data_IF_315792571787
#
_entry.id   IF_315792571787
#
_cell.length_a   1.000
_cell.length_b   1.000
_cell.length_c   1.000
_cell.angle_alpha   90.00
_cell.angle_beta   90.00
_cell.angle_gamma   90.00
#
_symmetry.space_group_name_H-M   'P 1'
#
loop_
_entity.id
_entity.type
_entity.pdbx_description
1 polymer ?
#
# COMPACT_ATOMS: atom_id res chain seq x y z
N UNK A 1 -54.64 -46.50 -65.69
CA UNK A 1 -54.54 -45.18 -65.10
C UNK A 1 -53.38 -44.52 -63.72
N UNK A 2 -52.11 -44.54 -63.64
CA UNK A 2 -51.26 -44.44 -62.64
C UNK A 2 -50.87 -43.00 -62.80
N UNK A 3 -50.71 -42.67 -61.80
CA UNK A 3 -50.25 -41.77 -60.91
C UNK A 3 -48.85 -41.60 -60.39
N UNK A 4 -48.01 -41.10 -60.85
CA UNK A 4 -46.74 -41.30 -60.18
C UNK A 4 -46.51 -40.43 -59.06
N UNK A 5 -46.38 -40.51 -57.98
CA UNK A 5 -45.88 -39.24 -56.76
C UNK A 5 -44.62 -39.28 -57.04
N UNK A 6 -43.70 -37.92 -57.29
CA UNK A 6 -41.88 -37.97 -57.14
C UNK A 6 -41.96 -37.17 -55.31
N UNK A 7 -41.47 -37.82 -54.63
CA UNK A 7 -40.94 -37.42 -53.79
C UNK A 7 -40.07 -36.57 -53.78
N UNK A 8 -39.55 -34.84 -53.54
CA UNK A 8 -38.52 -34.38 -53.66
C UNK A 8 -37.82 -34.42 -52.15
N UNK A 9 -36.68 -34.78 -51.79
CA UNK A 9 -35.86 -34.72 -50.42
C UNK A 9 -35.07 -33.81 -50.60
N UNK A 10 -35.50 -33.34 -49.55
CA UNK A 10 -34.30 -31.33 -49.36
C UNK A 10 -33.40 -31.82 -48.48
N UNK A 11 -32.19 -32.15 -48.73
CA UNK A 11 -31.27 -32.17 -47.54
C UNK A 11 -30.77 -30.72 -47.58
N UNK A 12 -31.02 -30.56 -46.27
CA UNK A 12 -30.36 -29.43 -45.47
C UNK A 12 -28.80 -29.46 -44.95
N UNK A 13 -27.96 -28.35 -45.46
CA UNK A 13 -26.82 -28.63 -45.00
C UNK A 13 -26.68 -27.75 -43.95
N UNK A 14 -26.22 -27.99 -42.93
CA UNK A 14 -25.91 -26.94 -41.68
C UNK A 14 -24.65 -26.64 -41.44
N UNK A 15 -24.26 -25.78 -42.38
CA UNK A 15 -22.83 -24.94 -42.17
C UNK A 15 -22.80 -24.37 -40.58
N UNK A 16 -22.24 -25.13 -39.94
CA UNK A 16 -21.24 -24.86 -38.15
C UNK A 16 -20.23 -23.96 -38.60
N UNK A 17 -20.19 -22.73 -38.71
CA UNK A 17 -19.50 -21.32 -38.70
C UNK A 17 -18.85 -21.62 -36.80
N UNK A 18 -17.71 -22.11 -37.02
CA UNK A 18 -16.71 -21.91 -35.87
C UNK A 18 -16.14 -20.82 -35.99
N UNK A 19 -16.55 -19.98 -35.06
CA UNK A 19 -15.45 -18.51 -34.33
C UNK A 19 -14.77 -19.03 -34.13
N UNK A 20 -13.09 -19.39 -34.65
CA UNK A 20 -11.97 -18.59 -34.06
C UNK A 20 -11.80 -18.04 -33.11
N UNK A 21 -11.90 -17.60 -32.01
CA UNK A 21 -11.58 -16.92 -31.15
C UNK A 21 -10.23 -17.33 -31.33
N UNK A 22 -9.06 -16.05 -31.73
CA UNK A 22 -7.94 -15.80 -31.70
C UNK A 22 -7.57 -14.79 -30.24
N UNK A 23 -7.02 -15.95 -29.08
CA UNK A 23 -6.47 -14.86 -27.95
C UNK A 23 -5.76 -14.82 -28.68
N UNK A 24 -5.44 -13.29 -28.52
CA UNK A 24 -4.20 -12.91 -28.72
C UNK A 24 -3.58 -12.89 -27.20
N UNK A 25 -2.38 -13.17 -27.31
CA UNK A 25 -1.21 -13.19 -26.72
C UNK A 25 -0.69 -12.06 -26.14
N UNK A 26 -1.45 -11.44 -25.39
CA UNK A 26 -0.45 -10.37 -25.02
C UNK A 26 1.00 -10.19 -24.78
N UNK A 27 1.41 -9.57 -25.70
CA UNK A 27 3.46 -10.05 -25.18
C UNK A 27 3.98 -9.63 -24.33
N UNK A 28 4.48 -10.50 -23.86
CA UNK A 28 5.19 -10.59 -22.56
C UNK A 28 5.96 -9.38 -21.73
N UNK A 29 5.20 -8.88 -20.84
CA UNK A 29 5.37 -7.47 -20.13
C UNK A 29 7.34 -7.48 -19.56
N UNK A 30 7.90 -6.81 -20.02
CA UNK A 30 9.53 -6.82 -20.22
C UNK A 30 9.91 -6.59 -18.20
N UNK A 31 10.76 -7.51 -18.01
CA UNK A 31 10.64 -7.81 -16.35
C UNK A 31 11.58 -6.04 -15.53
N UNK A 32 10.56 -6.18 -14.61
CA UNK A 32 11.34 -5.65 -14.02
C UNK A 32 12.85 -4.93 -13.19
N UNK A 33 13.15 -3.77 -13.45
CA UNK A 33 14.59 -3.97 -13.30
C UNK A 33 14.91 -2.14 -12.74
N UNK A 34 16.07 -1.87 -11.94
CA UNK A 34 16.34 -0.90 -11.29
C UNK A 34 16.48 0.47 -12.58
N UNK A 35 15.68 1.46 -12.68
CA UNK A 35 15.92 2.23 -13.87
C UNK A 35 17.00 3.34 -12.82
N UNK A 36 16.81 3.82 -12.07
CA UNK A 36 17.77 5.06 -11.35
C UNK A 36 17.64 4.84 -9.94
N UNK A 37 18.21 5.84 -9.26
CA UNK A 37 18.30 6.00 -8.03
C UNK A 37 17.93 7.30 -7.44
N UNK A 38 17.49 8.15 -6.31
CA UNK A 38 17.56 9.16 -6.22
C UNK A 38 17.66 9.41 -4.69
N UNK A 39 19.17 10.40 -4.72
CA UNK A 39 19.72 10.50 -3.32
C UNK A 39 18.75 11.34 -2.39
N UNK A 40 18.50 11.36 -1.34
CA UNK A 40 17.76 12.01 -0.77
C UNK A 40 18.57 12.41 0.53
N UNK A 41 19.89 12.13 0.84
CA UNK A 41 20.21 12.76 1.89
C UNK A 41 19.91 12.22 3.20
N UNK A 42 20.66 12.90 4.41
CA UNK A 42 20.42 13.01 5.92
C UNK A 42 19.35 13.25 6.27
N UNK A 43 18.49 13.00 7.21
CA UNK A 43 17.77 13.23 7.75
C UNK A 43 17.99 14.17 9.01
N UNK A 44 17.53 15.11 9.01
CA UNK A 44 17.82 16.48 10.10
C UNK A 44 17.96 15.88 11.97
N UNK A 45 19.07 15.83 12.29
CA UNK A 45 19.54 15.46 13.17
C UNK A 45 20.53 14.06 13.05
N UNK A 46 20.81 14.02 12.05
CA UNK A 46 21.89 12.84 10.92
C UNK A 46 21.06 11.04 12.18
N UNK A 47 19.87 10.91 12.65
CA UNK A 47 19.01 10.08 13.03
C UNK A 47 17.99 9.23 12.05
N UNK A 48 18.66 8.60 11.55
CA UNK A 48 17.79 7.72 10.05
C UNK A 48 16.50 6.98 10.52
N UNK A 49 15.37 7.44 9.77
CA UNK A 49 14.54 6.69 10.17
C UNK A 49 13.25 7.18 8.79
N UNK A 50 13.18 6.21 8.71
CA UNK A 50 11.64 6.60 7.34
C UNK A 50 10.55 5.29 7.78
N UNK A 51 9.67 5.80 6.84
CA UNK A 51 8.30 5.02 6.89
C UNK A 51 7.78 5.21 5.32
N UNK A 52 6.51 5.48 5.36
CA UNK A 52 5.05 5.43 4.04
C UNK A 52 6.03 6.84 3.06
N UNK A 53 5.57 6.31 1.50
CA UNK A 53 5.90 7.27 0.58
C UNK A 53 4.48 7.20 -0.06
N UNK A 54 4.31 8.63 0.02
CA UNK A 54 3.05 8.79 -0.91
C UNK A 54 2.98 9.75 -2.14
N UNK A 55 2.64 8.76 -3.33
CA UNK A 55 2.61 9.63 -4.70
C UNK A 55 1.28 10.23 -4.91
N UNK A 56 1.56 11.47 -5.34
CA UNK A 56 0.61 12.60 -6.15
C UNK A 56 1.02 12.16 -7.30
N UNK A 57 0.07 11.35 -8.20
CA UNK A 57 -0.73 11.67 -9.40
C UNK A 57 -0.72 12.62 -10.30
N UNK A 58 -1.11 13.77 -9.59
CA UNK A 58 -1.83 15.44 -10.50
C UNK A 58 -0.55 16.23 -10.40
N UNK A 59 0.40 16.19 -9.34
CA UNK A 59 1.42 17.03 -9.13
C UNK A 59 2.58 16.24 -9.66
N UNK A 60 2.50 15.05 -9.85
CA UNK A 60 3.75 14.16 -9.59
C UNK A 60 5.20 14.19 -8.76
N UNK A 61 4.39 14.37 -7.57
CA UNK A 61 5.09 14.49 -5.95
C UNK A 61 4.96 13.04 -5.54
N UNK A 62 6.62 12.92 -4.90
CA UNK A 62 6.56 11.80 -3.91
C UNK A 62 6.86 12.77 -2.86
N UNK A 63 6.02 11.91 -1.53
CA UNK A 63 5.94 12.83 -0.02
C UNK A 63 6.20 11.33 0.56
N UNK A 64 7.81 11.67 1.09
CA UNK A 64 8.98 10.90 1.49
C UNK A 64 8.91 10.96 3.33
N UNK A 65 8.56 10.13 3.85
CA UNK A 65 8.87 10.20 5.53
C UNK A 65 10.16 10.03 5.87
N UNK A 66 10.76 10.97 6.58
CA UNK A 66 12.54 11.06 7.06
C UNK A 66 12.63 11.54 8.09
N UNK A 67 12.41 10.37 9.07
CA UNK A 67 12.28 11.12 11.23
C UNK A 67 12.16 12.47 11.20
N UNK A 68 12.11 13.55 11.15
CA UNK A 68 11.66 14.39 11.73
C UNK A 68 10.89 15.54 10.69
N UNK A 69 10.87 15.02 9.40
CA UNK A 69 10.40 16.37 8.44
C UNK A 69 10.13 14.85 6.94
N UNK A 70 9.04 15.65 6.32
CA UNK A 70 9.12 14.95 4.97
C UNK A 70 9.51 15.64 3.85
N UNK A 71 10.39 14.66 2.81
CA UNK A 71 10.75 15.39 1.47
C UNK A 71 9.70 15.26 0.71
N UNK A 72 9.75 16.19 -0.18
CA UNK A 72 8.81 16.54 -1.44
C UNK A 72 9.72 16.36 -2.50
N UNK A 73 9.98 15.50 -3.72
CA UNK A 73 10.74 14.86 -4.54
C UNK A 73 9.71 14.67 -5.71
N UNK A 74 10.23 15.44 -6.59
CA UNK A 74 9.44 15.67 -7.99
C UNK A 74 9.95 13.34 -8.43
N UNK A 75 8.71 13.05 -8.94
CA UNK A 75 9.00 11.93 -9.19
C UNK A 75 9.46 11.52 -10.58
N UNK A 76 9.80 12.33 -11.85
CA UNK A 76 10.63 12.14 -13.24
C UNK A 76 12.11 12.62 -12.88
N UNK A 77 12.35 13.34 -11.89
CA UNK A 77 13.23 13.60 -12.04
C UNK A 77 14.66 13.24 -10.63
N UNK A 78 14.12 12.82 -9.03
CA UNK A 78 14.07 12.46 -8.41
C UNK A 78 14.83 14.16 -7.61
N UNK A 79 14.56 15.23 -8.13
CA UNK A 79 14.98 16.76 -7.62
C UNK A 79 13.80 16.84 -6.05
N UNK A 80 14.40 16.94 -5.06
CA UNK A 80 13.75 17.51 -4.26
C UNK A 80 13.59 19.06 -4.38
N UNK A 81 11.98 19.36 -4.19
CA UNK A 81 11.24 20.25 -4.49
C UNK A 81 10.51 20.93 -3.09
N UNK A 82 10.96 20.39 -2.04
CA UNK A 82 10.31 21.07 -0.51
C UNK A 82 10.61 19.89 0.32
N UNK A 83 10.23 20.57 1.60
CA UNK A 83 10.08 19.70 2.81
C UNK A 83 9.25 20.00 3.65
N UNK A 84 8.32 19.90 4.76
CA UNK A 84 7.81 19.78 5.79
C UNK A 84 8.34 19.60 7.00
N UNK A 85 9.16 20.78 7.51
CA UNK A 85 10.13 20.54 8.82
C UNK A 85 9.39 20.48 10.10
N UNK A 86 10.06 20.26 11.25
CA UNK A 86 9.63 20.78 12.55
C UNK A 86 8.95 19.59 13.22
N UNK A 87 8.57 18.05 12.28
CA UNK A 87 7.83 17.41 13.16
C UNK A 87 9.26 16.28 14.41
N UNK A 88 8.13 15.15 14.19
CA UNK A 88 9.11 14.36 16.11
C UNK A 88 9.36 13.23 15.30
N UNK A 89 8.64 12.45 14.53
CA UNK A 89 8.74 10.83 14.25
C UNK A 89 7.72 10.42 13.18
N UNK A 90 7.81 11.09 11.89
CA UNK A 90 6.82 11.06 10.68
C UNK A 90 7.03 9.19 10.19
N UNK A 91 5.04 9.07 9.89
CA UNK A 91 4.70 7.98 9.40
C UNK A 91 4.19 8.08 8.15
N UNK A 92 3.30 8.09 8.29
CA UNK A 92 2.27 8.63 6.95
C UNK A 92 2.08 9.39 6.97
N UNK A 93 1.40 10.35 5.12
CA UNK A 93 0.92 10.99 5.03
C UNK A 93 -0.53 10.61 3.82
N UNK A 94 -1.72 11.24 4.05
CA UNK A 94 -2.85 11.44 3.30
C UNK A 94 -3.07 12.76 2.36
N UNK A 95 -3.37 12.46 1.78
CA UNK A 95 -3.23 13.80 0.39
C UNK A 95 -5.09 14.18 0.13
N UNK A 96 -5.58 15.23 0.40
CA UNK A 96 -7.03 15.82 0.56
C UNK A 96 -6.77 16.34 -0.81
N UNK A 97 -6.74 15.87 -1.55
CA UNK A 97 -6.27 17.04 -3.08
C UNK A 97 -7.43 17.99 -3.18
N UNK A 98 -8.86 17.93 -3.03
CA UNK A 98 -9.53 19.03 -3.60
C UNK A 98 -9.83 20.25 -2.60
N UNK A 99 -9.34 19.59 -1.69
CA UNK A 99 -8.90 20.87 -0.27
C UNK A 99 -7.47 21.08 -0.21
N UNK A 100 -6.89 20.79 -1.22
CA UNK A 100 -5.29 21.22 -1.29
C UNK A 100 -4.21 20.93 -0.20
N UNK A 101 -4.90 20.02 0.65
CA UNK A 101 -4.34 19.56 2.57
C UNK A 101 -4.11 18.90 2.16
N UNK A 102 -2.42 18.35 2.91
CA UNK A 102 -1.70 17.36 3.52
C UNK A 102 -2.04 17.35 4.53
N UNK A 103 -2.48 16.27 5.22
CA UNK A 103 -2.02 15.47 6.82
C UNK A 103 -0.89 14.11 6.83
N UNK A 104 0.01 14.67 7.63
CA UNK A 104 1.20 13.57 8.00
C UNK A 104 0.59 13.21 9.24
N UNK A 105 0.85 12.07 9.87
CA UNK A 105 1.14 11.24 11.02
C UNK A 105 2.00 11.63 11.49
N UNK A 106 2.49 11.99 12.88
CA UNK A 106 3.37 12.86 13.28
C UNK A 106 3.43 11.72 14.89
N UNK A 107 3.74 10.37 14.92
CA UNK A 107 3.85 9.56 15.57
C UNK A 107 4.68 9.97 17.47
N UNK A 108 5.64 10.74 16.98
CA UNK A 108 6.40 11.41 18.21
C UNK A 108 5.52 12.24 18.58
N UNK A 109 4.85 12.63 18.29
CA UNK A 109 4.06 13.90 18.96
C UNK A 109 2.40 13.83 19.67
N UNK A 110 2.02 12.24 18.80
CA UNK A 110 0.53 11.84 19.49
C UNK A 110 -0.80 13.01 18.32
N UNK A 111 0.00 13.44 17.09
CA UNK A 111 -0.70 14.28 16.66
C UNK A 111 -0.80 13.91 15.07
N UNK A 112 -1.87 14.80 14.28
CA UNK A 112 -1.48 14.74 12.79
C UNK A 112 -1.12 16.35 12.50
N UNK A 113 -0.18 16.52 11.36
CA UNK A 113 0.01 17.83 11.26
C UNK A 113 -0.41 18.01 9.90
N UNK A 114 -1.16 19.21 9.58
CA UNK A 114 -1.78 19.65 8.16
C UNK A 114 -0.92 20.72 7.68
N UNK A 115 -0.94 20.46 6.50
CA UNK A 115 -0.28 21.76 5.39
C UNK A 115 -0.75 21.52 4.24
N UNK A 116 -0.28 22.79 3.48
CA UNK A 116 -0.79 23.30 2.47
C UNK A 116 -0.25 22.57 1.25
N UNK A 117 -0.36 21.92 0.29
CA UNK A 117 -0.05 21.04 -0.61
C UNK A 117 0.79 21.99 -1.73
N UNK A 118 0.48 23.06 -2.04
CA UNK A 118 1.00 23.81 -2.75
C UNK A 118 2.53 24.63 -2.28
N UNK A 119 2.31 25.18 -1.17
CA UNK A 119 3.28 25.98 -0.40
C UNK A 119 4.00 25.42 0.67
N UNK A 120 3.59 23.94 0.79
CA UNK A 120 4.30 22.89 1.55
C UNK A 120 4.67 23.72 3.52
N UNK A 121 3.43 24.59 3.42
CA UNK A 121 3.54 25.42 4.37
C UNK A 121 2.40 24.40 5.89
N UNK A 122 2.92 24.31 7.13
CA UNK A 122 2.23 23.70 8.14
C UNK A 122 1.18 24.81 8.50
N UNK A 123 -0.32 24.41 8.42
CA UNK A 123 -1.31 25.12 8.54
C UNK A 123 -2.38 25.04 10.18
N UNK A 124 -1.85 23.86 10.44
CA UNK A 124 -2.32 23.34 11.71
C UNK A 124 -1.94 21.70 12.02
N UNK A 125 -2.20 21.78 13.76
CA UNK A 125 -2.21 20.52 14.35
C UNK A 125 -3.20 20.01 15.11
N UNK A 126 -3.66 19.17 14.95
CA UNK A 126 -4.74 18.18 15.71
C UNK A 126 -4.22 16.76 16.07
N UNK A 127 -4.02 16.96 17.54
CA UNK A 127 -4.40 16.23 18.83
C UNK A 127 -5.05 14.89 18.48
N UNK A 128 -4.53 13.46 18.18
CA UNK A 128 -5.17 12.09 18.09
C UNK A 128 -4.67 11.41 19.07
N UNK A 129 -5.33 10.16 18.97
CA UNK A 129 -4.90 8.94 19.97
C UNK A 129 -3.06 8.52 19.86
N UNK A 130 -2.35 7.91 20.49
CA UNK A 130 -1.16 7.61 20.75
C UNK A 130 -0.50 6.90 19.41
N UNK A 131 0.64 7.44 18.95
CA UNK A 131 1.45 7.12 18.03
C UNK A 131 0.82 6.91 17.11
N UNK A 132 0.06 7.77 16.46
CA UNK A 132 -0.92 7.82 15.09
C UNK A 132 0.08 7.25 13.91
N UNK A 133 -0.03 6.47 12.79
CA UNK A 133 0.88 5.73 12.10
C UNK A 133 0.47 5.89 10.87
N UNK A 134 -0.12 4.63 10.04
CA UNK A 134 -1.15 4.81 8.99
C UNK A 134 -1.96 5.83 9.01
N UNK A 135 -2.34 6.48 8.22
CA UNK A 135 -3.47 7.95 7.99
C UNK A 135 -3.69 7.77 6.39
N UNK A 136 -4.86 7.31 5.99
CA UNK A 136 -5.54 7.70 4.57
C UNK A 136 -6.74 8.41 5.09
N UNK A 137 -7.00 8.82 4.01
CA UNK A 137 -8.61 9.87 3.51
C UNK A 137 -9.67 8.93 2.85
N UNK A 138 -10.69 8.94 2.98
CA UNK A 138 -11.84 8.05 2.14
C UNK A 138 -12.46 8.50 1.93
N UNK A 139 -12.40 8.69 0.44
CA UNK A 139 -13.64 9.77 -0.77
C UNK A 139 -14.76 9.67 -0.16
N UNK A 140 -15.26 8.15 0.47
CA UNK A 140 -16.95 8.18 0.87
C UNK A 140 -17.11 8.54 1.80
N UNK A 141 -16.93 8.51 3.04
CA UNK A 141 -16.96 9.21 4.24
C UNK A 141 -16.53 11.04 4.12
N UNK A 142 -15.53 10.90 3.23
CA UNK A 142 -14.92 12.77 2.92
C UNK A 142 -13.59 12.87 4.17
N UNK A 143 -13.61 12.15 5.23
CA UNK A 143 -12.49 12.05 6.56
C UNK A 143 -11.19 11.19 6.25
N UNK A 144 -10.31 11.91 7.09
CA UNK A 144 -9.19 11.34 7.10
C UNK A 144 -8.96 10.32 8.50
N UNK A 145 -8.24 9.07 8.34
CA UNK A 145 -8.32 8.08 9.33
C UNK A 145 -7.01 8.10 9.93
N UNK A 146 -6.14 8.21 10.88
CA UNK A 146 -5.41 7.81 11.84
C UNK A 146 -5.57 6.02 12.60
N UNK A 147 -4.68 5.54 12.37
CA UNK A 147 -4.45 4.23 13.25
C UNK A 147 -3.27 4.56 13.96
N UNK A 148 -3.67 4.55 15.38
CA UNK A 148 -3.02 4.95 16.72
C UNK A 148 -2.71 3.67 17.46
N UNK A 149 -1.23 3.38 17.25
CA UNK A 149 -0.76 1.76 17.13
C UNK A 149 -0.65 1.81 18.51
N UNK A 150 -0.33 3.33 19.61
CA UNK A 150 -0.06 3.12 21.00
C UNK A 150 -1.58 2.95 21.96
N UNK A 151 -2.56 3.61 21.27
CA UNK A 151 -3.48 3.59 21.85
C UNK A 151 -5.22 2.61 21.95
N UNK A 152 -4.33 1.98 20.22
CA UNK A 152 -5.19 0.78 20.30
C UNK A 152 -6.69 1.94 19.26
N UNK A 153 -6.60 2.19 18.99
CA UNK A 153 -7.54 3.25 18.45
C UNK A 153 -7.58 4.22 17.02
N UNK A 154 -8.78 4.64 16.75
CA UNK A 154 -8.45 5.31 15.05
C UNK A 154 -9.17 6.65 15.46
N UNK A 155 -8.40 7.93 15.32
CA UNK A 155 -8.52 9.15 15.01
C UNK A 155 -9.74 9.20 13.89
N UNK A 156 -10.77 9.43 13.58
CA UNK A 156 -11.45 10.41 12.53
C UNK A 156 -11.75 11.63 11.97
N UNK A 157 -11.01 12.41 11.65
CA UNK A 157 -10.87 13.68 11.36
C UNK A 157 -11.24 14.37 10.31
N UNK A 158 -12.23 15.58 10.13
CA UNK A 158 -13.32 16.32 9.31
C UNK A 158 -11.80 17.06 8.57
N UNK A 159 -11.55 16.82 7.13
CA UNK A 159 -10.40 17.52 6.91
C UNK A 159 -10.66 19.29 6.30
N UNK A 160 -11.82 19.64 6.69
CA UNK A 160 -12.46 20.84 6.18
C UNK A 160 -12.39 21.55 7.46
N UNK A 161 -13.12 21.12 8.61
CA UNK A 161 -12.55 22.09 9.95
C UNK A 161 -11.05 21.95 10.72
N UNK A 162 -10.67 20.57 10.20
CA UNK A 162 -9.30 20.69 10.65
C UNK A 162 -9.70 19.86 12.36
N UNK A 163 -10.69 18.64 12.40
CA UNK A 163 -10.68 18.48 13.88
C UNK A 163 -11.20 17.07 13.95
N UNK A 164 -10.71 16.63 14.91
CA UNK A 164 -11.26 14.96 15.07
C UNK A 164 -12.85 14.99 15.84
N UNK A 165 -13.46 14.02 14.50
CA UNK A 165 -14.94 14.20 14.96
C UNK A 165 -15.72 12.57 15.41
N UNK A 166 -14.45 11.99 15.50
CA UNK A 166 -14.85 10.70 16.31
C UNK A 166 -13.20 9.38 16.54
N UNK A 167 -13.65 8.94 17.67
CA UNK A 167 -12.61 8.13 18.41
C UNK A 167 -12.57 6.41 18.15
N UNK A 168 -12.23 5.50 17.12
CA UNK A 168 -12.95 3.96 17.59
C UNK A 168 -11.92 3.15 17.43
N UNK A 169 -12.50 2.47 19.18
CA UNK A 169 -11.12 1.38 19.66
C UNK A 169 -11.36 0.26 18.61
N UNK A 170 -10.21 0.13 18.19
CA UNK A 170 -9.68 -1.18 17.03
C UNK A 170 -9.78 -2.62 17.89
N UNK A 171 -9.37 -2.14 19.06
CA UNK A 171 -9.34 -3.56 19.88
C UNK A 171 -8.16 -4.29 19.80
N UNK A 172 -7.64 -3.73 19.69
CA UNK A 172 -5.75 -3.90 18.85
C UNK A 172 -4.83 -2.96 18.35
N UNK A 173 -3.64 -3.64 18.70
CA UNK A 173 -2.97 -2.52 17.54
C UNK A 173 -2.80 -2.59 16.04
N UNK A 174 -3.94 -1.01 15.60
CA UNK A 174 -4.01 -0.54 14.14
C UNK A 174 -2.78 -0.63 13.52
N UNK A 175 -2.55 -1.12 12.62
CA UNK A 175 -1.38 -1.00 11.54
C UNK A 175 -1.17 -0.37 10.69
N UNK A 176 -1.89 -0.98 9.33
CA UNK A 176 -1.89 -0.52 8.20
C UNK A 176 -3.19 -0.60 7.45
N UNK A 177 -3.91 0.33 6.71
CA UNK A 177 -5.11 0.49 6.38
C UNK A 177 -5.61 0.57 4.74
N UNK A 178 -6.23 0.28 4.44
CA UNK A 178 -6.94 0.73 2.90
C UNK A 178 -8.50 1.28 3.19
N UNK A 179 -8.83 2.18 2.08
CA UNK A 179 -10.35 2.22 1.93
C UNK A 179 -10.71 1.65 0.20
N UNK A 180 -11.90 1.13 0.13
CA UNK A 180 -12.28 1.25 -0.94
C UNK A 180 -12.71 1.88 -1.61
N UNK A 181 -13.01 3.04 -1.50
CA UNK A 181 -13.93 4.37 -1.53
C UNK A 181 -15.21 4.05 -1.91
N UNK A 182 -16.01 3.50 -1.31
CA UNK A 182 -16.95 2.69 -1.17
C UNK A 182 -17.75 3.35 0.30
N UNK A 183 -17.09 3.15 1.23
CA UNK A 183 -17.38 3.45 2.30
C UNK A 183 -17.08 2.57 3.62
N UNK A 184 -16.23 1.29 2.71
CA UNK A 184 -14.94 0.40 3.99
C UNK A 184 -13.91 0.64 3.79
N UNK A 185 -13.14 0.79 5.25
CA UNK A 185 -11.97 0.44 5.25
C UNK A 185 -11.57 -0.68 5.96
N UNK A 186 -10.73 -1.45 5.63
CA UNK A 186 -9.83 -2.43 5.97
C UNK A 186 -8.62 -2.57 7.14
N UNK A 187 -8.28 -2.35 7.63
CA UNK A 187 -7.06 -2.14 8.59
C UNK A 187 -6.74 -3.64 9.15
N UNK A 188 -5.08 -3.92 9.25
CA UNK A 188 -4.61 -4.69 10.01
C UNK A 188 -4.35 -4.65 11.41
N UNK A 189 -4.71 -5.78 12.69
CA UNK A 189 -4.70 -5.49 13.68
C UNK A 189 -3.71 -6.79 14.16
N UNK A 190 -2.17 -6.08 13.96
CA UNK A 190 -1.09 -6.21 13.91
C UNK A 190 -1.26 -7.53 15.44
N UNK A 191 -1.18 -7.26 16.27
CA UNK A 191 -1.00 -7.97 17.70
C UNK A 191 -2.03 -9.03 17.80
N UNK A 192 -3.30 -9.07 17.26
CA UNK A 192 -4.09 -9.74 16.87
C UNK A 192 -3.82 -11.05 15.74
N UNK A 193 -3.33 -10.88 14.74
CA UNK A 193 -3.41 -11.48 13.70
C UNK A 193 -5.06 -11.51 13.03
N UNK A 194 -5.55 -10.62 13.10
CA UNK A 194 -6.62 -10.00 12.34
C UNK A 194 -6.69 -8.77 11.34
N UNK A 195 -7.45 -9.04 10.57
CA UNK A 195 -8.52 -7.74 9.74
C UNK A 195 -9.57 -7.34 10.14
N UNK A 196 -9.84 -6.28 10.24
CA UNK A 196 -11.24 -5.26 10.69
C UNK A 196 -11.73 -4.43 9.49
N UNK A 197 -13.04 -4.82 9.11
CA UNK A 197 -13.58 -4.07 8.18
C UNK A 197 -14.45 -3.12 8.98
N UNK A 198 -14.21 -1.75 8.87
CA UNK A 198 -14.63 -0.54 9.25
C UNK A 198 -15.59 0.33 8.00
N UNK A 199 -16.40 0.97 8.76
CA UNK A 199 -18.24 1.84 7.93
C UNK A 199 -17.38 2.80 8.50
N UNK A 200 -17.19 3.26 7.18
CA UNK A 200 -16.29 5.24 7.82
C UNK A 200 -17.29 6.25 7.62
N UNK A 201 -18.68 5.78 7.29
CA UNK A 201 -19.81 6.63 7.07
C UNK A 201 -20.24 6.55 8.76
N UNK A 202 -19.89 5.26 9.24
CA UNK A 202 -20.72 5.44 10.53
C UNK A 202 -19.82 4.73 11.82
N UNK A 203 -18.86 5.08 11.69
CA UNK A 203 -17.29 5.16 12.71
C UNK A 203 -17.77 3.72 13.10
N UNK A 204 -18.05 2.78 12.51
CA UNK A 204 -18.35 1.59 13.10
C UNK A 204 -17.74 0.09 12.49
N UNK A 205 -17.15 -0.79 13.42
CA UNK A 205 -16.46 -2.17 13.07
C UNK A 205 -17.63 -3.06 12.19
N UNK A 206 -17.75 -3.60 11.51
CA UNK A 206 -18.59 -4.69 11.22
C UNK A 206 -18.22 -5.99 11.31
N UNK A 207 -16.74 -6.11 11.09
CA UNK A 207 -16.21 -7.69 11.18
C UNK A 207 -14.81 -8.13 11.14
N UNK A 208 -14.71 -8.60 11.83
CA UNK A 208 -13.16 -9.02 12.45
C UNK A 208 -12.37 -10.22 11.73
N UNK A 209 -11.97 -10.57 11.11
CA UNK A 209 -11.71 -11.95 10.08
C UNK A 209 -9.73 -11.79 10.20
N UNK A 210 -10.00 -13.68 10.69
CA UNK A 210 -8.47 -14.18 10.97
C UNK A 210 -7.57 -13.74 9.88
N UNK A 211 -6.41 -13.35 10.01
CA UNK A 211 -5.48 -13.95 8.63
C UNK A 211 -4.56 -15.38 8.38
N UNK A 212 -4.91 -16.21 9.16
CA UNK A 212 -4.06 -16.94 9.29
C UNK A 212 -4.37 -18.31 7.78
N UNK A 213 -3.39 -18.61 7.28
CA UNK A 213 -2.01 -19.06 8.30
C UNK A 213 -1.04 -17.54 8.38
N UNK A 214 -1.47 -16.46 7.65
CA UNK A 214 -0.14 -15.23 7.76
C UNK A 214 -0.66 -14.57 9.28
N UNK A 215 0.44 -14.00 9.92
CA UNK A 215 0.66 -13.37 11.01
C UNK A 215 1.57 -12.34 11.57
N UNK A 216 0.90 -11.13 12.74
CA UNK A 216 1.49 -9.83 11.99
C UNK A 216 1.47 -8.95 11.32
N UNK A 217 0.54 -9.09 10.30
CA UNK A 217 0.25 -8.31 9.02
C UNK A 217 0.82 -6.64 9.59
N UNK A 218 1.39 -6.40 8.35
CA UNK A 218 2.13 -5.15 8.41
C UNK A 218 1.71 -4.05 7.19
N UNK A 219 0.94 -5.13 6.14
CA UNK A 219 0.90 -4.23 4.65
C UNK A 219 -0.42 -4.91 4.56
N UNK A 220 -1.15 -3.93 3.92
CA UNK A 220 -2.37 -4.46 3.09
C UNK A 220 -2.69 -3.35 2.02
N UNK A 221 -3.18 -3.54 1.24
CA UNK A 221 -3.74 -3.49 -0.31
C UNK A 221 -5.05 -4.37 -1.21
N UNK A 222 -5.64 -3.31 -1.67
CA UNK A 222 -7.11 -4.25 -1.94
C UNK A 222 -7.06 -3.80 -3.74
N UNK A 223 -7.68 -5.25 -4.30
CA UNK A 223 -8.51 -5.23 -5.58
C UNK A 223 -9.72 -4.73 -5.37
N UNK A 224 -9.87 -3.41 -5.61
CA UNK A 224 -11.22 -2.71 -5.47
C UNK A 224 -12.32 -3.49 -6.09
N UNK A 225 -12.15 -3.89 -7.48
CA UNK A 225 -12.94 -4.54 -8.57
C UNK A 225 -13.42 -5.81 -8.20
N UNK A 226 -12.61 -6.71 -7.46
CA UNK A 226 -12.65 -7.98 -7.06
C UNK A 226 -13.07 -8.53 -5.87
N UNK A 227 -12.51 -6.82 -5.01
CA UNK A 227 -12.82 -7.22 -3.66
C UNK A 227 -12.21 -8.19 -3.06
N UNK A 228 -10.78 -8.28 -3.05
CA UNK A 228 -9.06 -8.85 -3.10
C UNK A 228 -8.36 -7.83 -1.78
N UNK A 229 -8.21 -8.67 -0.95
CA UNK A 229 -6.91 -7.80 0.03
C UNK A 229 -6.25 -8.95 -0.18
N UNK A 230 -5.17 -8.15 -0.09
CA UNK A 230 -3.67 -8.58 -0.04
C UNK A 230 -2.95 -8.53 1.25
N UNK A 231 -2.81 -9.18 1.82
CA UNK A 231 -2.63 -8.76 3.29
C UNK A 231 -0.61 -9.51 3.71
N UNK A 232 0.45 -8.74 3.49
CA UNK A 232 1.49 -8.93 4.45
C UNK A 232 1.58 -9.51 5.56
N UNK A 233 2.25 -10.38 6.06
CA UNK A 233 2.45 -11.13 7.26
C UNK A 233 3.83 -10.90 8.08
N UNK A 234 4.56 -11.07 8.84
CA UNK A 234 6.00 -10.84 9.08
C UNK A 234 6.34 -12.49 9.31
N UNK A 235 5.28 -13.42 9.30
CA UNK A 235 5.93 -14.49 9.19
C UNK A 235 6.51 -15.27 7.37
N UNK A 236 6.26 -14.00 6.86
CA UNK A 236 7.23 -14.25 5.04
C UNK A 236 5.76 -15.02 4.56
N UNK A 237 4.44 -14.82 4.83
CA UNK A 237 3.45 -15.00 3.87
C UNK A 237 3.17 -13.88 3.16
N UNK A 238 2.55 -13.21 1.84
CA UNK A 238 1.32 -12.72 1.87
C UNK A 238 0.10 -13.89 1.60
N UNK A 239 -1.51 -13.49 1.98
CA UNK A 239 -2.36 -13.82 2.14
C UNK A 239 -3.14 -12.79 1.23
N UNK A 240 -4.31 -13.86 0.29
CA UNK A 240 -4.83 -13.30 -0.22
C UNK A 240 -6.33 -13.66 0.26
N UNK A 241 -7.13 -12.44 0.89
CA UNK A 241 -8.40 -12.64 1.49
C UNK A 241 -9.48 -11.87 0.65
N UNK A 242 -10.76 -12.73 0.39
CA UNK A 242 -11.79 -12.36 -0.02
C UNK A 242 -12.68 -10.99 0.92
N UNK A 243 -12.62 -10.08 0.65
CA UNK A 243 -12.87 -8.61 1.46
C UNK A 243 -14.19 -8.33 2.06
N UNK A 244 -15.26 -9.40 1.35
CA UNK A 244 -16.88 -9.79 1.92
C UNK A 244 -16.65 -10.39 3.30
N UNK A 245 -16.21 -11.98 2.67
CA UNK A 245 -16.38 -12.83 3.65
C UNK A 245 -15.23 -13.32 4.66
N UNK A 246 -14.01 -12.32 4.83
CA UNK A 246 -12.48 -12.76 5.37
C UNK A 246 -12.50 -14.52 5.21
N UNK A 247 -12.48 -14.44 4.30
CA UNK A 247 -12.03 -15.83 3.82
C UNK A 247 -10.43 -15.61 2.92
N UNK A 248 -9.73 -16.85 3.56
CA UNK A 248 -7.96 -16.22 3.10
C UNK A 248 -8.34 -17.64 1.82
N UNK A 249 -8.04 -17.25 0.34
CA UNK A 249 -7.86 -17.39 -0.91
C UNK A 249 -7.18 -18.75 -1.22
N UNK A 250 -5.74 -17.58 -0.67
CA UNK A 250 -4.37 -17.84 -1.34
C UNK A 250 -3.19 -17.67 -0.62
N UNK A 251 -1.92 -18.03 -0.46
CA UNK A 251 -1.29 -17.44 0.48
C UNK A 251 0.20 -17.83 -0.63
N UNK A 252 0.99 -16.85 -0.23
CA UNK A 252 2.38 -17.33 -1.36
C UNK A 252 3.80 -17.25 -0.15
N UNK A 253 4.71 -17.50 -0.20
CA UNK A 253 5.96 -17.06 0.37
C UNK A 253 6.44 -16.04 -0.01
N UNK A 254 6.52 -14.94 0.56
CA UNK A 254 7.09 -13.70 0.48
C UNK A 254 8.94 -13.55 0.94
N UNK A 255 9.30 -12.46 1.33
CA UNK A 255 10.56 -11.98 2.17
C UNK A 255 10.42 -11.82 3.54
N UNK A 256 11.29 -11.51 4.15
CA UNK A 256 10.93 -10.66 5.75
C UNK A 256 10.98 -9.49 5.70
N UNK A 257 10.20 -9.29 6.75
CA UNK A 257 9.80 -7.55 6.64
C UNK A 257 9.50 -6.89 5.77
N UNK A 258 8.38 -7.20 5.38
CA UNK A 258 7.05 -6.90 4.53
C UNK A 258 6.71 -5.54 5.27
N UNK A 259 6.58 -4.64 4.50
CA UNK A 259 5.94 -3.22 4.86
C UNK A 259 4.70 -2.52 3.86
N UNK A 260 4.76 -3.03 2.90
CA UNK A 260 3.91 -2.49 1.48
C UNK A 260 3.46 -3.63 0.67
N UNK A 261 2.17 -3.58 0.57
CA UNK A 261 1.97 -4.16 -0.62
C UNK A 261 1.01 -2.92 -1.17
N UNK A 262 0.85 -3.15 -2.87
CA UNK A 262 0.11 -2.25 -4.08
C UNK A 262 -0.32 -3.40 -4.87
N UNK A 263 -1.60 -3.27 -4.96
CA UNK A 263 -2.24 -3.20 -5.92
C UNK A 263 -2.65 -2.46 -7.47
N UNK A 264 -2.36 -2.78 -8.58
CA UNK A 264 -2.31 -1.74 -9.75
C UNK A 264 -3.20 -2.48 -10.63
N UNK A 265 -4.79 -1.83 -10.77
CA UNK A 265 -5.80 -1.85 -11.33
C UNK A 265 -5.59 -2.18 -12.82
N UNK A 266 -4.40 -1.46 -13.09
CA UNK A 266 -4.38 -1.27 -15.05
C UNK A 266 -3.75 -2.66 -15.38
N UNK A 267 -2.95 -3.85 -14.72
CA UNK A 267 -2.17 -4.42 -14.99
C UNK A 267 -2.42 -6.13 -14.26
N UNK A 268 -3.17 -5.71 -13.36
CA UNK A 268 -3.19 -6.53 -12.22
C UNK A 268 -2.55 -7.08 -11.38
N UNK A 269 -1.46 -6.13 -11.37
CA UNK A 269 0.06 -7.08 -10.42
C UNK A 269 -0.41 -6.53 -9.26
N UNK A 270 0.44 -7.18 -8.44
CA UNK A 270 0.54 -6.83 -6.49
C UNK A 270 1.75 -7.05 -6.38
N UNK A 271 2.25 -5.45 -5.95
CA UNK A 271 3.86 -5.49 -5.52
C UNK A 271 3.97 -5.34 -4.27
N UNK A 272 4.90 -6.47 -3.53
CA UNK A 272 4.78 -6.68 -2.42
C UNK A 272 6.72 -6.58 -2.05
N UNK A 273 7.04 -5.44 -1.08
CA UNK A 273 8.52 -4.70 -0.87
C UNK A 273 8.73 -5.38 0.50
N UNK A 274 9.96 -5.92 0.57
CA UNK A 274 10.00 -6.70 2.20
C UNK A 274 11.59 -5.85 2.32
N UNK A 275 11.73 -6.08 3.34
CA UNK A 275 13.12 -5.49 3.74
C UNK A 275 14.52 -6.36 3.94
N UNK A 276 14.21 -7.59 3.51
CA UNK A 276 15.71 -8.61 2.86
C UNK A 276 16.09 -7.93 1.75
N UNK A 277 15.20 -7.20 0.99
CA UNK A 277 15.92 -6.67 -0.52
C UNK A 277 15.47 -7.63 -1.53
N UNK A 278 13.69 -7.66 -1.59
CA UNK A 278 13.18 -8.03 -2.18
C UNK A 278 12.26 -7.52 -2.89
N UNK A 279 11.69 -7.31 -3.65
CA UNK A 279 10.24 -6.43 -4.28
C UNK A 279 9.86 -8.25 -5.10
N UNK A 280 8.89 -9.21 -4.66
CA UNK A 280 7.62 -10.18 -5.27
C UNK A 280 6.42 -9.00 -5.99
N UNK A 281 6.16 -10.08 -7.22
CA UNK A 281 5.41 -9.36 -8.32
C UNK A 281 4.38 -10.61 -8.43
N UNK A 282 3.47 -10.46 -7.92
CA UNK A 282 2.27 -11.64 -8.82
C UNK A 282 1.31 -10.98 -9.34
N UNK A 283 0.35 -11.92 -10.23
CA UNK A 283 -0.87 -11.46 -11.00
C UNK A 283 -1.97 -12.01 -10.39
N UNK A 284 -2.91 -11.15 -10.70
CA UNK A 284 -4.21 -12.00 -10.68
C UNK A 284 -4.59 -12.06 -12.13
N UNK A 285 -4.93 -13.14 -12.42
CA UNK A 285 -5.33 -14.50 -13.43
C UNK A 285 -6.73 -14.19 -13.35
N UNK A 286 -7.43 -13.88 -12.24
CA UNK A 286 -8.76 -14.05 -11.92
C UNK A 286 -8.99 -13.99 -10.41
N UNK A 287 -9.87 -13.69 -10.51
CA UNK A 287 -10.75 -12.92 -8.93
C UNK A 287 -9.93 -13.78 -7.96
N UNK A 288 -10.09 -14.96 -8.17
CA UNK A 288 -10.03 -16.50 -6.66
C UNK A 288 -8.38 -17.09 -7.70
N UNK A 289 -7.49 -16.69 -8.08
CA UNK A 289 -6.63 -17.71 -9.41
C UNK A 289 -5.43 -16.19 -9.20
N UNK A 290 -4.52 -16.56 -8.61
CA UNK A 290 -2.83 -15.86 -8.71
C UNK A 290 -1.98 -16.14 -8.94
N UNK A 291 -0.91 -16.13 -9.91
CA UNK A 291 0.29 -16.18 -9.70
C UNK A 291 1.82 -15.66 -9.51
N UNK A 292 2.94 -15.86 -9.33
CA UNK A 292 3.90 -15.18 -9.90
C UNK A 292 4.50 -15.07 -10.63
N UNK A 293 4.57 -13.82 -10.70
CA UNK A 293 5.46 -12.95 -12.31
C UNK A 293 7.23 -13.22 -12.15
N UNK A 294 7.51 -12.50 -11.04
CA UNK A 294 9.07 -12.48 -10.37
C UNK A 294 9.42 -11.69 -9.23
N UNK A 295 10.51 -12.53 -8.96
CA UNK A 295 11.17 -11.92 -7.70
C UNK A 295 12.09 -11.07 -7.73
N UNK A 296 12.33 -9.62 -7.69
CA UNK A 296 12.90 -8.94 -7.76
C UNK A 296 14.26 -8.22 -7.30
N UNK A 297 15.47 -8.72 -7.63
CA UNK A 297 16.68 -8.35 -5.89
C UNK A 297 16.48 -6.67 -6.19
N UNK A 298 16.03 -6.26 -5.12
CA UNK A 298 16.07 -4.77 -4.25
C UNK A 298 17.59 -4.55 -3.39
N UNK A 299 17.39 -3.74 -2.53
CA UNK A 299 18.51 -3.22 -1.92
C UNK A 299 17.53 -3.46 -0.11
N UNK A 300 19.26 -4.16 0.79
CA UNK A 300 18.50 -4.26 1.67
C UNK A 300 17.61 -2.97 2.93
N UNK A 301 16.76 -3.42 3.31
CA UNK A 301 16.23 -2.57 3.68
C UNK A 301 14.53 -1.39 2.98
N UNK A 302 15.19 -2.08 1.95
CA UNK A 302 13.29 -1.71 0.95
C UNK A 302 12.61 -2.15 0.66
N UNK A 303 11.42 -1.68 1.84
CA UNK A 303 10.09 -2.15 2.29
C UNK A 303 9.27 -0.96 1.79
N UNK A 304 9.18 0.09 2.19
CA UNK A 304 8.05 1.20 2.02
C UNK A 304 8.32 1.37 0.68
N UNK A 305 6.95 1.52 -0.01
CA UNK A 305 6.74 1.71 -1.63
C UNK A 305 5.97 2.58 -1.70
N UNK A 306 6.26 2.98 -2.82
CA UNK A 306 4.89 3.76 -3.68
C UNK A 306 4.92 3.74 -5.78
N UNK A 307 3.58 3.71 -5.83
CA UNK A 307 3.42 3.65 -7.36
C UNK A 307 2.71 4.18 -7.80
N UNK A 308 3.92 5.01 -9.00
CA UNK A 308 2.85 6.05 -10.41
C UNK A 308 2.35 4.83 -11.49
N UNK A 309 0.83 4.70 -11.54
CA UNK A 309 0.04 3.81 -12.21
C UNK A 309 0.66 4.45 -13.52
N UNK A 310 0.72 5.40 -13.85
CA UNK A 310 0.94 6.39 -15.28
C UNK A 310 2.03 5.34 -16.23
N UNK A 311 2.80 5.66 -15.60
CA UNK A 311 4.08 4.90 -15.96
C UNK A 311 4.57 3.64 -15.70
N UNK A 312 3.80 2.85 -14.51
CA UNK A 312 4.33 1.85 -13.80
C UNK A 312 5.42 1.47 -13.23
N UNK A 313 5.59 2.64 -12.44
CA UNK A 313 7.35 3.25 -11.92
C UNK A 313 6.79 2.65 -10.19
N UNK A 314 7.68 2.17 -9.87
CA UNK A 314 7.89 1.71 -8.44
C UNK A 314 8.58 2.25 -7.53
N UNK A 315 8.26 3.44 -6.93
CA UNK A 315 9.47 4.15 -5.93
C UNK A 315 9.57 3.06 -4.63
N UNK A 316 10.90 3.03 -3.92
CA UNK A 316 10.84 2.57 -2.57
C UNK A 316 11.84 2.89 -2.18
N UNK A 317 12.15 2.86 -1.01
CA UNK A 317 13.36 3.73 -0.20
C UNK A 317 13.69 2.67 0.29
N UNK A 318 15.23 3.32 0.78
CA UNK A 318 16.00 2.69 1.71
C UNK A 318 17.69 3.55 1.99
N UNK A 319 18.43 3.25 2.84
CA UNK A 319 19.47 3.44 2.83
C UNK A 319 20.81 2.39 3.37
N UNK A 320 22.06 2.75 2.68
CA UNK A 320 22.83 2.14 3.43
C UNK A 320 22.96 1.58 4.87
N UNK A 321 23.27 -0.02 5.42
CA UNK A 321 23.48 -0.02 6.85
C UNK A 321 24.58 -0.51 7.14
N UNK A 322 24.93 0.03 8.43
CA UNK A 322 26.07 -0.49 8.94
C UNK A 322 26.35 -2.10 9.21
N UNK A 323 27.62 -2.85 10.36
CA UNK A 323 27.22 -4.47 10.36
C UNK A 323 26.13 -4.08 11.78
N UNK A 324 25.68 -5.28 11.48
CA UNK A 324 24.77 -6.17 13.07
C UNK A 324 25.16 -6.03 13.91
N UNK A 325 25.20 -5.62 14.92
CA UNK A 325 25.45 -5.55 16.05
C UNK A 325 25.66 -7.19 17.00
N UNK A 326 26.58 -7.19 18.16
CA UNK A 326 26.37 -8.67 18.46
C UNK A 326 25.08 -8.70 19.28
N UNK A 327 24.52 -9.75 19.44
CA UNK A 327 23.34 -10.19 20.40
C UNK A 327 23.74 -10.26 21.45
N UNK A 328 22.70 -9.30 22.05
CA UNK A 328 23.03 -9.14 23.84
C UNK A 328 21.68 -10.20 24.25
N UNK A 329 21.85 -10.56 26.02
CA UNK A 329 20.58 -10.57 26.63
C UNK A 329 18.72 -9.84 26.07
N UNK A 330 19.50 -8.51 26.07
CA UNK A 330 18.44 -7.42 26.53
C UNK A 330 18.04 -7.35 24.96
N UNK A 331 18.89 -7.07 24.09
CA UNK A 331 18.44 -7.23 22.76
C UNK A 331 19.21 -8.62 21.83
N UNK A 332 18.32 -9.94 21.42
CA UNK A 332 18.63 -11.34 21.14
C UNK A 332 18.43 -10.94 19.14
N UNK A 333 18.28 -10.07 18.91
CA UNK A 333 17.68 -9.92 17.48
C UNK A 333 18.14 -8.41 17.34
N UNK A 334 19.10 -7.71 17.21
CA UNK A 334 19.83 -6.60 16.57
C UNK A 334 19.50 -6.26 15.37
N UNK A 335 19.20 -4.86 14.84
CA UNK A 335 18.90 -4.74 13.38
C UNK A 335 20.09 -3.82 13.19
N UNK A 336 20.93 -3.90 12.04
CA UNK A 336 21.58 -2.88 11.49
C UNK A 336 21.16 -1.54 11.56
N UNK A 337 22.02 -0.66 12.11
CA UNK A 337 21.46 1.27 12.06
C UNK A 337 21.94 1.48 10.17
N UNK A 338 21.20 2.18 10.26
CA UNK A 338 20.99 3.29 8.77
C UNK A 338 22.33 3.81 9.20
N UNK A 339 22.93 4.27 7.82
CA UNK A 339 23.62 5.08 7.76
C UNK A 339 23.35 6.65 7.36
N UNK A 340 23.68 6.93 8.14
CA UNK A 340 23.30 8.64 7.37
C UNK A 340 23.93 9.37 6.33
N UNK A 341 23.59 9.95 5.74
CA UNK A 341 23.13 10.46 4.31
C UNK A 341 23.17 9.68 3.09
N UNK A 342 22.88 8.76 3.69
CA UNK A 342 22.64 7.30 2.66
C UNK A 342 21.31 7.07 1.98
N UNK A 343 20.71 7.89 2.77
CA UNK A 343 19.33 7.26 2.15
C UNK A 343 18.77 8.01 0.58
N UNK A 344 17.73 7.14 0.18
CA UNK A 344 17.65 7.11 -1.27
C UNK A 344 16.21 6.59 -1.42
N UNK A 345 15.62 6.45 -2.80
CA UNK A 345 14.47 6.08 -3.54
C UNK A 345 15.32 5.52 -4.42
N UNK A 346 15.11 4.03 -4.61
CA UNK A 346 14.89 3.34 -5.50
C UNK A 346 13.96 3.12 -6.65
N UNK A 347 14.12 3.26 -7.78
CA UNK A 347 12.87 3.33 -8.80
C UNK A 347 13.56 2.22 -10.13
N UNK A 348 12.04 1.63 -9.80
CA UNK A 348 12.18 0.09 -10.24
C UNK A 348 10.55 0.12 -11.67
N UNK A 349 11.19 -0.58 -12.89
CA UNK A 349 10.07 -0.16 -14.00
C UNK A 349 10.58 -1.37 -15.01
N UNK A 350 9.71 -1.29 -15.97
CA UNK A 350 9.84 -1.97 -17.17
C UNK A 350 10.80 -1.55 -18.33
#
# INVERSE_FOLDING_TARGET
>A
MKLFDAHQSATATILLGGSLAVALAAAPLGAYHLLTKYDLGAAPGGKEYWDYITFDSSSRRLYVSHNTEVKVVEADTGKIVGSIADLKRVHGIALVSHLEKGFISDGGADEVVVFDMKSLKVSGHIKTGGNPDCIIYDPASKHVFTMNGKSNDSSVIDPATDSVVATISMGGRPEYAVADGKGMIYDNIEDKNEVVSLDSRTNTIKSRWSIAPAEEATAVDMDMKHRRLFIGGRNKLLAIMDADTGKVIQTFPIGSGVDTNIFEPGTDLIFTATREGTLHIFHEDAPDRFSIVETVKTEFGARNAALDRKTHRVFIDTADFGPTPEPTTEQPHPQPTPISGTFRLLVYGR
#
